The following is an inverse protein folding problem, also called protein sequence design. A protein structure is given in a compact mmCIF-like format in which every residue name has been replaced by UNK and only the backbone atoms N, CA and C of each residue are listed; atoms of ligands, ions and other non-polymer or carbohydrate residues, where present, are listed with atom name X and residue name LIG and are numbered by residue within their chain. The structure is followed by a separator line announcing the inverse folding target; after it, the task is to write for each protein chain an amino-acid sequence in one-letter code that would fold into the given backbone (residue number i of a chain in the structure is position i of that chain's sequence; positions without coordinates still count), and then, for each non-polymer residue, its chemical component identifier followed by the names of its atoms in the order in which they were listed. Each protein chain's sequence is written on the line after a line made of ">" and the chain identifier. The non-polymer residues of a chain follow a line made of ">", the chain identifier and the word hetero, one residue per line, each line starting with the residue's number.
data_IF_118542107235
#
_entry.id   IF_118542107235
#
_cell.length_a   1.000
_cell.length_b   1.000
_cell.length_c   1.000
_cell.angle_alpha   90.00
_cell.angle_beta   90.00
_cell.angle_gamma   90.00
#
_symmetry.space_group_name_H-M   'P 1'
#
loop_
_entity.id
_entity.type
_entity.pdbx_description
1 polymer ?
#
# COMPACT_ATOMS: atom_id res chain seq x y z
N UNK A 1 21.82 14.04 -10.37
CA UNK A 1 20.81 13.50 -9.60
C UNK A 1 20.49 14.20 -8.49
N UNK A 2 19.01 14.73 -8.29
CA UNK A 2 18.78 15.37 -7.41
C UNK A 2 19.24 15.31 -5.75
N UNK A 3 19.24 15.82 -4.72
CA UNK A 3 20.04 15.55 -3.19
C UNK A 3 18.15 14.52 -3.00
N UNK A 4 17.40 14.78 -2.93
CA UNK A 4 15.99 14.43 -2.89
C UNK A 4 16.18 12.69 -3.69
N UNK A 5 16.48 12.55 -4.49
CA UNK A 5 16.41 11.49 -5.40
C UNK A 5 17.48 10.73 -4.46
N UNK A 6 18.57 11.02 -3.71
CA UNK A 6 19.61 10.04 -3.39
C UNK A 6 19.28 10.02 -1.99
N UNK A 7 18.63 10.76 -1.19
CA UNK A 7 17.82 10.19 -0.02
C UNK A 7 16.89 8.94 -0.19
N UNK A 8 16.27 9.59 -0.93
CA UNK A 8 14.69 8.52 -1.51
C UNK A 8 15.79 7.28 -1.81
N UNK A 9 16.79 6.90 -2.42
CA UNK A 9 17.21 5.77 -2.92
C UNK A 9 18.14 5.38 -1.47
N UNK A 10 18.84 6.18 -0.71
CA UNK A 10 19.19 5.38 0.59
C UNK A 10 18.33 5.08 1.82
N UNK A 11 16.72 5.89 1.88
CA UNK A 11 15.66 5.21 2.53
C UNK A 11 15.47 3.84 2.18
N UNK A 12 15.29 3.98 1.01
CA UNK A 12 14.65 3.03 0.53
C UNK A 12 15.52 1.36 0.86
N UNK A 13 17.21 1.66 0.33
CA UNK A 13 18.03 0.49 0.35
C UNK A 13 17.80 0.40 2.10
N UNK A 14 18.49 0.85 2.60
CA UNK A 14 17.99 1.04 4.29
C UNK A 14 16.32 0.11 5.23
N UNK A 15 15.32 0.89 4.12
CA UNK A 15 14.11 -0.16 4.75
C UNK A 15 14.42 -1.65 3.98
N UNK A 16 15.23 -2.15 2.81
CA UNK A 16 14.98 -2.72 2.53
C UNK A 16 16.17 -4.07 3.07
N UNK A 17 17.15 -3.57 3.59
CA UNK A 17 18.25 -4.50 4.71
C UNK A 17 17.10 -4.61 5.74
N UNK A 18 16.73 -4.02 6.35
CA UNK A 18 15.79 -4.45 7.30
C UNK A 18 14.73 -5.36 7.25
N UNK A 19 13.79 -5.07 6.39
CA UNK A 19 12.78 -6.43 5.81
C UNK A 19 13.06 -7.71 5.61
N UNK A 20 14.08 -6.94 4.86
CA UNK A 20 15.05 -9.02 4.66
C UNK A 20 15.49 -9.40 5.28
N UNK A 21 15.91 -9.19 6.72
CA UNK A 21 16.28 -9.68 7.72
C UNK A 21 15.25 -10.14 8.75
N UNK A 22 14.72 -9.27 8.89
CA UNK A 22 13.05 -9.42 9.66
C UNK A 22 11.96 -9.10 9.57
N UNK A 23 11.51 -10.37 8.22
CA UNK A 23 10.15 -10.25 7.47
C UNK A 23 10.32 -11.85 7.14
N UNK A 24 10.59 -12.46 7.85
CA UNK A 24 10.34 -14.16 7.14
C UNK A 24 9.22 -14.62 7.17
N UNK A 25 8.89 -16.02 6.44
CA UNK A 25 7.29 -16.07 6.30
C UNK A 25 6.46 -16.21 7.50
N UNK A 26 7.00 -16.95 8.89
CA UNK A 26 6.29 -16.81 9.62
C UNK A 26 6.11 -15.60 10.38
N UNK A 27 6.41 -14.67 10.69
CA UNK A 27 6.49 -13.19 10.52
C UNK A 27 5.15 -12.41 9.55
N UNK A 28 5.70 -12.75 8.39
CA UNK A 28 4.27 -12.29 7.45
C UNK A 28 2.88 -12.95 7.69
N UNK A 29 2.86 -13.91 7.82
CA UNK A 29 2.07 -14.88 8.31
C UNK A 29 1.07 -14.35 9.50
N UNK A 30 1.55 -13.94 10.55
CA UNK A 30 1.14 -13.35 12.04
C UNK A 30 0.38 -12.00 11.53
N UNK A 31 0.13 -11.09 10.32
CA UNK A 31 -0.80 -9.97 10.41
C UNK A 31 -0.17 -8.86 11.32
N UNK A 32 0.54 -8.92 12.15
CA UNK A 32 1.17 -8.03 13.10
C UNK A 32 2.51 -8.49 13.72
N UNK A 33 3.21 -7.82 13.72
CA UNK A 33 4.36 -7.96 14.15
C UNK A 33 5.00 -6.62 15.07
N UNK A 34 4.40 -6.46 16.35
CA UNK A 34 5.13 -5.31 17.30
C UNK A 34 6.95 -5.13 17.58
N UNK A 35 7.42 -6.43 17.32
CA UNK A 35 9.48 -6.13 17.12
C UNK A 35 9.32 -5.88 16.06
N UNK A 36 9.11 -5.95 15.21
CA UNK A 36 9.03 -5.78 13.59
C UNK A 36 8.88 -4.06 13.67
N UNK A 37 7.75 -3.39 14.05
CA UNK A 37 7.38 -1.85 14.28
C UNK A 37 8.83 -1.38 15.02
N UNK A 38 9.00 -2.01 16.24
CA UNK A 38 9.85 -1.33 17.01
C UNK A 38 11.32 -1.04 16.49
N UNK A 39 11.63 -1.96 15.46
CA UNK A 39 12.96 -2.04 14.96
C UNK A 39 13.05 -1.02 13.69
N UNK A 40 11.75 -0.61 12.58
CA UNK A 40 11.17 0.47 11.80
C UNK A 40 11.17 2.20 12.98
N UNK A 41 10.58 1.77 14.06
CA UNK A 41 11.03 3.06 14.69
C UNK A 41 11.79 3.58 15.69
N UNK A 42 12.93 2.70 15.74
CA UNK A 42 14.50 2.77 16.31
C UNK A 42 14.98 3.18 14.68
N UNK A 43 14.95 2.82 13.42
CA UNK A 43 15.82 3.20 12.11
C UNK A 43 15.29 4.69 11.64
N UNK A 44 14.47 5.25 12.48
CA UNK A 44 13.76 6.78 11.93
C UNK A 44 13.16 6.94 10.56
N UNK A 45 12.62 5.17 10.09
CA UNK A 45 12.45 5.08 8.31
C UNK A 45 10.93 6.30 7.93
N UNK A 46 10.36 6.64 9.22
CA UNK A 46 9.24 7.48 8.93
C UNK A 46 9.44 9.19 9.20
N UNK A 47 10.20 9.05 10.41
CA UNK A 47 10.84 10.71 10.88
C UNK A 47 11.08 11.61 10.03
N UNK A 48 10.25 12.67 9.47
CA UNK A 48 10.85 13.70 8.94
C UNK A 48 10.87 13.81 7.60
N UNK A 49 10.63 12.64 6.67
CA UNK A 49 10.48 12.50 5.28
C UNK A 49 9.13 12.70 4.58
N UNK A 50 9.50 13.72 3.40
CA UNK A 50 8.59 13.68 2.61
C UNK A 50 7.89 12.85 2.28
N UNK A 51 6.83 12.79 1.07
CA UNK A 51 6.10 12.12 1.02
C UNK A 51 6.67 10.74 -0.53
N UNK A 52 7.44 11.88 -0.96
CA UNK A 52 8.12 10.36 -2.09
C UNK A 52 8.89 9.93 -1.48
N UNK A 53 9.82 9.80 -0.39
CA UNK A 53 10.32 9.17 0.23
C UNK A 53 9.73 8.32 1.30
N UNK A 54 8.20 8.64 1.46
CA UNK A 54 7.71 7.49 2.52
C UNK A 54 6.89 6.72 1.40
N UNK A 55 6.53 6.95 0.66
CA UNK A 55 6.46 6.17 -0.40
C UNK A 55 7.26 5.03 -0.73
N UNK A 56 8.47 5.14 -1.23
CA UNK A 56 9.48 4.54 -1.50
C UNK A 56 9.61 3.70 -0.25
N UNK A 57 9.82 3.80 1.12
CA UNK A 57 9.49 3.08 2.00
C UNK A 57 8.87 2.07 2.12
N UNK A 58 7.14 2.47 1.89
CA UNK A 58 6.38 1.76 1.92
C UNK A 58 6.07 0.68 1.02
N UNK A 59 6.85 1.47 -0.43
CA UNK A 59 6.63 0.25 -1.25
C UNK A 59 7.75 -1.28 -0.83
N UNK A 60 9.04 -0.48 -0.22
CA UNK A 60 10.26 -1.30 0.12
C UNK A 60 9.26 -2.45 1.13
N UNK A 61 8.49 -2.41 2.02
CA UNK A 61 7.82 -2.63 3.01
C UNK A 61 6.93 -3.81 2.56
N UNK A 62 5.97 -3.42 1.62
CA UNK A 62 5.30 -4.05 0.48
C UNK A 62 5.92 -5.02 -0.26
N UNK A 63 6.90 -5.13 -0.32
CA UNK A 63 7.94 -6.15 -1.06
C UNK A 63 8.21 -7.24 -0.30
N UNK A 64 8.46 -7.19 0.89
CA UNK A 64 8.45 -8.05 1.94
C UNK A 64 7.05 -8.44 2.79
N UNK A 65 6.34 -8.07 2.31
CA UNK A 65 4.70 -8.24 2.92
C UNK A 65 4.75 -7.86 4.44
N UNK A 66 5.65 -6.76 5.25
CA UNK A 66 5.71 -6.36 6.51
C UNK A 66 4.48 -6.42 6.75
N UNK A 67 4.27 -7.00 7.79
CA UNK A 67 2.78 -6.86 8.66
C UNK A 67 2.99 -5.57 9.70
N UNK A 68 3.06 -4.66 9.28
CA UNK A 68 2.87 -3.29 10.05
C UNK A 68 1.86 -2.59 9.56
N UNK A 69 1.88 -1.40 10.08
CA UNK A 69 0.66 -0.31 9.83
C UNK A 69 1.84 0.94 8.69
N UNK A 70 2.88 0.44 8.88
CA UNK A 70 3.84 1.68 8.33
C UNK A 70 3.47 2.99 6.95
N UNK A 71 1.91 2.14 5.97
CA UNK A 71 1.95 3.16 5.36
C UNK A 71 0.89 4.09 6.12
N UNK A 72 0.19 3.02 7.17
CA UNK A 72 -0.96 3.94 7.64
C UNK A 72 -0.34 4.91 8.29
N UNK A 73 0.64 4.59 9.22
CA UNK A 73 1.05 5.97 9.90
C UNK A 73 1.96 6.67 9.68
N UNK A 74 2.45 6.26 7.87
CA UNK A 74 2.90 7.48 7.74
C UNK A 74 1.87 8.52 6.89
N UNK A 75 0.64 7.91 6.65
CA UNK A 75 -0.56 8.61 5.84
C UNK A 75 -0.66 9.40 7.34
N UNK A 76 -0.77 8.76 8.48
CA UNK A 76 -1.71 9.34 9.23
C UNK A 76 -0.87 10.55 9.88
N UNK A 77 0.52 10.53 10.21
CA UNK A 77 1.48 11.74 10.79
C UNK A 77 1.34 12.99 9.24
N UNK A 78 1.29 12.39 8.44
CA UNK A 78 1.25 13.56 6.94
C UNK A 78 -0.12 14.23 7.15
N UNK A 79 -1.16 13.75 7.83
CA UNK A 79 -2.35 14.12 7.66
C UNK A 79 -2.48 15.45 9.29
N UNK A 80 -1.78 14.77 10.49
CA UNK A 80 -1.52 15.50 11.73
C UNK A 80 -0.85 16.60 11.28
N UNK A 81 0.26 16.54 10.24
CA UNK A 81 1.46 17.71 9.84
C UNK A 81 0.44 18.38 9.79
N UNK A 82 -0.10 18.49 8.66
CA UNK A 82 -1.13 19.36 7.93
C UNK A 82 -2.33 20.32 8.31
N UNK A 83 -2.95 19.22 9.51
CA UNK A 83 -4.07 20.11 10.77
C UNK A 83 -3.02 20.62 11.85
N UNK A 84 -1.76 21.09 11.80
CA UNK A 84 -0.68 21.21 12.85
C UNK A 84 -0.91 20.85 14.05
N UNK A 85 -1.38 19.38 14.11
CA UNK A 85 -1.67 18.49 15.00
C UNK A 85 -0.54 17.88 15.56
N UNK A 86 0.14 17.60 17.06
CA UNK A 86 0.94 16.51 17.45
C UNK A 86 0.74 15.12 17.13
N UNK A 87 1.90 14.41 16.12
CA UNK A 87 1.58 13.21 16.46
C UNK A 87 2.35 12.66 17.43
N UNK A 88 1.40 11.22 18.14
CA UNK A 88 1.59 10.68 19.43
C UNK A 88 3.07 9.66 18.71
N UNK A 89 3.47 9.09 19.79
CA UNK A 89 4.48 7.98 19.50
C UNK A 89 4.11 6.75 19.40
N UNK A 90 4.50 5.79 18.69
CA UNK A 90 3.77 4.55 18.47
C UNK A 90 2.93 4.26 17.05
N UNK A 91 2.86 3.56 16.47
CA UNK A 91 2.22 3.10 15.60
C UNK A 91 0.51 3.73 15.32
N UNK A 92 0.73 4.54 14.16
CA UNK A 92 -1.14 5.34 14.08
C UNK A 92 -1.74 4.52 12.73
N UNK A 93 -3.06 4.94 12.58
CA UNK A 93 -3.81 4.79 12.16
C UNK A 93 -4.53 5.16 11.29
N UNK A 94 -5.84 5.35 10.50
CA UNK A 94 -6.37 6.44 9.61
C UNK A 94 -7.94 5.72 9.70
N UNK A 95 -8.73 6.45 9.94
CA UNK A 95 -10.21 6.07 9.60
C UNK A 95 -10.95 7.12 9.33
N UNK A 96 -12.15 6.73 8.74
CA UNK A 96 -13.22 7.35 7.91
C UNK A 96 -14.36 7.36 8.73
N UNK A 97 -15.07 8.29 9.46
CA UNK A 97 -16.59 8.16 10.34
C UNK A 97 -17.24 8.80 9.81
N UNK A 98 -18.30 7.64 9.67
CA UNK A 98 -20.28 7.89 8.99
C UNK A 98 -21.01 7.55 10.42
N UNK A 99 -21.70 8.39 10.70
CA UNK A 99 -22.59 7.95 12.03
C UNK A 99 -21.80 7.44 13.65
N UNK A 100 -20.53 7.97 13.93
CA UNK A 100 -19.89 7.25 15.01
C UNK A 100 -19.55 5.60 14.59
N UNK A 101 -19.24 5.82 13.02
CA UNK A 101 -18.54 4.18 12.32
C UNK A 101 -17.37 4.71 11.64
N UNK A 102 -16.89 3.68 12.04
CA UNK A 102 -15.89 3.43 11.04
C UNK A 102 -15.67 1.78 10.66
N UNK A 103 -15.43 1.24 9.23
CA UNK A 103 -15.30 0.20 8.75
C UNK A 103 -14.31 -0.03 7.92
N UNK A 104 -13.31 -1.12 8.09
CA UNK A 104 -12.44 -1.67 7.87
C UNK A 104 -11.08 -1.37 7.80
N UNK A 105 -10.98 -0.32 8.84
CA UNK A 105 -9.97 0.25 9.56
C UNK A 105 -9.31 -0.72 9.79
N UNK A 106 -7.66 -0.30 8.94
CA UNK A 106 -6.38 -1.12 8.84
C UNK A 106 -5.40 -0.70 10.70
N UNK A 107 -5.50 -1.97 11.02
CA UNK A 107 -4.62 -2.14 12.02
C UNK A 107 -5.18 -1.73 13.45
N UNK A 108 -6.05 -1.33 13.62
CA UNK A 108 -6.97 -0.33 14.65
C UNK A 108 -6.56 -0.59 15.66
N UNK A 109 -6.95 -2.32 16.12
CA UNK A 109 -6.81 -2.82 17.40
C UNK A 109 -4.81 -2.66 17.90
N UNK A 110 -4.06 -2.51 17.13
CA UNK A 110 -2.78 -2.62 17.45
C UNK A 110 -1.89 -0.98 17.10
N UNK A 111 -2.60 0.31 16.36
CA UNK A 111 -2.43 1.57 16.90
C UNK A 111 -2.90 2.17 18.23
N UNK A 112 -2.25 2.95 18.78
CA UNK A 112 -1.65 3.73 19.72
C UNK A 112 -2.96 4.63 19.50
N UNK A 113 -2.80 5.38 18.44
CA UNK A 113 -4.16 6.37 18.03
C UNK A 113 -4.32 6.52 16.61
N UNK A 114 -5.83 6.82 16.46
CA UNK A 114 -6.38 6.95 15.12
C UNK A 114 -6.79 8.06 15.09
N UNK A 115 -6.15 8.59 13.97
CA UNK A 115 -6.58 9.69 12.95
C UNK A 115 -8.24 9.59 12.23
N UNK A 116 -9.18 10.26 12.65
CA UNK A 116 -10.34 10.06 12.17
C UNK A 116 -10.23 11.43 11.40
N UNK A 117 -11.44 10.51 10.50
CA UNK A 117 -11.59 12.06 9.34
C UNK A 117 -13.18 11.74 9.16
N UNK A 118 -13.72 12.77 8.88
CA UNK A 118 -15.42 12.92 8.39
C UNK A 118 -15.55 14.33 7.71
N UNK A 119 -16.82 14.50 7.04
CA UNK A 119 -17.16 15.45 6.22
C UNK A 119 -16.45 17.01 6.89
N UNK A 120 -16.47 17.32 7.81
CA UNK A 120 -16.16 18.39 8.84
C UNK A 120 -14.77 18.87 9.26
N UNK A 121 -14.26 17.31 8.78
CA UNK A 121 -12.52 17.98 9.56
C UNK A 121 -11.89 16.47 10.11
N UNK A 122 -10.97 16.87 10.44
CA UNK A 122 -9.86 15.77 11.39
C UNK A 122 -9.71 16.03 12.75
N UNK A 123 -9.72 14.44 13.21
CA UNK A 123 -9.31 14.26 14.81
C UNK A 123 -8.55 13.56 15.10
N UNK A 124 -7.55 13.56 16.39
CA UNK A 124 -6.95 12.98 16.91
C UNK A 124 -7.95 12.21 18.13
N UNK A 125 -7.99 10.65 17.67
CA UNK A 125 -8.88 10.16 18.87
C UNK A 125 -8.12 9.28 20.21
N UNK A 126 -8.56 9.40 21.85
CA UNK A 126 -8.18 8.80 22.00
C UNK A 126 -8.33 7.34 22.49
N UNK A 127 -7.59 6.30 22.75
CA UNK A 127 -8.06 5.04 22.66
C UNK A 127 -9.29 4.81 23.97
N UNK A 128 -9.84 5.43 24.78
CA UNK A 128 -10.75 5.68 25.62
C UNK A 128 -11.98 6.16 25.19
N UNK A 129 -11.98 6.67 23.68
CA UNK A 129 -13.42 7.58 23.32
C UNK A 129 -13.89 6.37 22.20
N UNK A 130 -12.96 4.96 21.89
CA UNK A 130 -13.80 4.32 20.46
C UNK A 130 -13.73 2.47 21.39
N UNK A 131 -14.31 1.99 20.48
CA UNK A 131 -14.05 0.79 20.88
C UNK A 131 -13.71 0.11 19.64
N UNK A 132 -12.99 -0.88 19.41
CA UNK A 132 -12.49 -1.91 18.04
C UNK A 132 -13.26 -3.32 18.21
N UNK A 133 -14.18 -3.56 16.86
CA UNK A 133 -14.33 -4.93 16.63
C UNK A 133 -13.24 -5.41 15.78
N UNK A 134 -12.71 -6.74 16.03
CA UNK A 134 -11.81 -7.40 15.49
C UNK A 134 -12.11 -7.76 14.20
N UNK A 135 -11.28 -7.89 12.90
CA UNK A 135 -11.88 -7.98 11.72
C UNK A 135 -10.34 -8.27 10.64
N UNK A 136 -10.27 -8.94 9.48
CA UNK A 136 -9.31 -8.72 8.48
C UNK A 136 -9.99 -8.51 7.40
N UNK A 137 -8.95 -8.36 6.25
CA UNK A 137 -8.71 -8.90 4.89
C UNK A 137 -8.71 -10.12 4.39
N UNK A 138 -8.72 -10.15 3.30
CA UNK A 138 -8.03 -11.51 2.28
C UNK A 138 -6.96 -12.33 2.71
N UNK A 139 -6.39 -11.48 3.14
CA UNK A 139 -5.03 -11.67 3.66
C UNK A 139 -4.61 -11.31 4.70
N UNK A 140 -5.70 -11.71 5.71
CA UNK A 140 -5.14 -11.98 7.55
C UNK A 140 -4.67 -10.66 7.96
N UNK A 141 -4.38 -9.37 7.34
CA UNK A 141 -4.51 -8.49 7.92
C UNK A 141 -5.48 -7.84 8.66
N UNK A 142 -5.11 -6.99 10.01
CA UNK A 142 -6.12 -6.47 10.51
C UNK A 142 -7.39 -5.09 9.72
N UNK A 143 -8.12 -5.88 9.62
CA UNK A 143 -9.26 -4.74 9.02
C UNK A 143 -10.26 -4.44 10.12
N UNK A 144 -10.36 -3.57 11.15
CA UNK A 144 -11.44 -3.48 12.28
C UNK A 144 -12.61 -2.53 12.13
N UNK A 145 -13.98 -2.80 12.39
CA UNK A 145 -14.95 -1.89 12.83
C UNK A 145 -14.39 -1.23 14.02
N UNK A 146 -14.11 0.50 13.58
CA UNK A 146 -14.20 1.21 15.15
C UNK A 146 -15.56 1.91 15.64
N UNK A 147 -15.86 1.79 16.63
CA UNK A 147 -16.82 2.23 17.41
C UNK A 147 -16.98 3.67 18.34
N UNK A 148 -16.92 4.82 17.75
CA UNK A 148 -16.09 6.31 18.49
C UNK A 148 -17.43 7.04 18.78
N UNK A 149 -17.68 7.27 20.08
CA UNK A 149 -17.98 8.53 20.40
C UNK A 149 -18.04 9.74 19.25
N UNK A 150 -19.39 10.42 19.14
CA UNK A 150 -18.92 11.77 18.44
C UNK A 150 -17.47 12.60 18.80
N UNK A 151 -17.21 13.37 18.14
CA UNK A 151 -15.92 14.19 17.90
C UNK A 151 -15.77 15.37 17.30
N UNK A 152 -15.01 16.56 18.13
CA UNK A 152 -15.09 17.73 17.51
C UNK A 152 -14.16 17.53 16.83
N UNK A 153 -13.71 18.03 15.37
CA UNK A 153 -12.75 18.00 14.58
C UNK A 153 -11.80 19.05 14.71
N UNK A 154 -11.05 19.08 14.89
CA UNK A 154 -9.77 20.77 14.93
C UNK A 154 -9.08 20.56 13.75
N UNK A 155 -9.26 19.98 12.42
CA UNK A 155 -8.31 20.22 11.86
C UNK A 155 -8.87 20.27 9.98
N UNK A 156 -8.35 20.41 9.23
CA UNK A 156 -9.34 20.74 7.73
C UNK A 156 -9.84 19.39 7.54
N UNK A 157 -10.74 19.51 6.48
CA UNK A 157 -11.50 18.16 6.43
C UNK A 157 -10.11 17.52 4.89
N UNK A 158 -10.11 15.99 5.58
CA UNK A 158 -9.54 15.56 4.35
C UNK A 158 -10.25 14.34 3.86
N UNK A 159 -10.06 14.18 1.86
CA UNK A 159 -10.33 13.37 1.49
C UNK A 159 -9.43 12.22 1.49
N UNK A 160 -9.93 11.40 2.91
CA UNK A 160 -8.78 10.20 3.22
C UNK A 160 -8.80 8.97 1.85
N UNK A 161 -9.93 9.00 1.16
CA UNK A 161 -10.42 8.00 0.08
C UNK A 161 -8.86 8.12 -0.55
N UNK A 162 -8.95 9.52 -1.26
CA UNK A 162 -7.62 9.87 -1.85
C UNK A 162 -6.42 9.34 -1.41
N UNK A 163 -5.85 9.40 -0.38
CA UNK A 163 -4.46 9.51 0.42
C UNK A 163 -4.55 8.01 0.23
N UNK A 164 -5.55 7.13 0.77
CA UNK A 164 -5.78 6.42 0.22
C UNK A 164 -5.38 5.11 -0.50
N UNK A 165 -5.99 5.73 -1.48
CA UNK A 165 -5.88 5.16 -2.99
C UNK A 165 -4.19 5.31 -3.37
N UNK A 166 -3.95 6.37 -2.95
CA UNK A 166 -2.63 6.70 -3.32
C UNK A 166 -1.25 5.26 -2.67
N UNK A 167 -1.83 4.89 -1.05
CA UNK A 167 -0.88 4.38 -0.44
C UNK A 167 -1.08 2.92 -0.65
N UNK A 168 -2.33 2.67 -1.41
CA UNK A 168 -2.18 1.37 -1.62
C UNK A 168 -1.89 1.16 -3.17
N UNK A 169 -1.71 2.17 -4.05
CA UNK A 169 -0.89 2.36 -5.15
C UNK A 169 0.26 2.04 -4.87
N UNK A 170 0.52 2.45 -4.38
CA UNK A 170 1.93 2.86 -3.45
C UNK A 170 2.53 0.71 -2.91
N UNK A 171 1.72 0.08 -2.20
CA UNK A 171 2.04 -1.05 -1.92
C UNK A 171 1.56 -2.05 -2.86
N UNK A 172 0.57 -2.01 -3.73
CA UNK A 172 0.49 -2.86 -4.76
C UNK A 172 1.76 -2.71 -5.58
N UNK A 173 2.40 -1.62 -6.11
CA UNK A 173 3.39 -1.64 -6.66
C UNK A 173 4.64 -2.36 -6.08
N UNK A 174 5.08 -2.29 -4.71
CA UNK A 174 5.97 -2.98 -3.98
C UNK A 174 5.82 -4.55 -4.05
N UNK A 175 4.48 -5.05 -3.85
CA UNK A 175 3.61 -6.06 -4.23
C UNK A 175 4.09 -6.72 -5.50
N UNK A 176 3.92 -6.23 -6.61
CA UNK A 176 4.09 -6.84 -7.38
C UNK A 176 5.56 -6.77 -8.18
N UNK A 177 6.08 -6.10 -7.84
CA UNK A 177 8.02 -6.17 -7.93
C UNK A 177 8.21 -7.84 -7.27
N UNK A 178 7.64 -7.96 -6.06
CA UNK A 178 7.84 -8.84 -5.51
C UNK A 178 7.83 -10.22 -6.23
N UNK A 179 6.42 -10.18 -6.56
CA UNK A 179 5.46 -11.06 -7.48
C UNK A 179 6.44 -11.68 -8.84
N UNK A 180 7.26 -10.45 -9.28
CA UNK A 180 7.97 -10.25 -10.63
C UNK A 180 9.09 -11.25 -10.19
N UNK A 181 9.86 -10.61 -9.12
CA UNK A 181 10.95 -11.38 -8.25
C UNK A 181 10.70 -13.44 -8.79
N UNK A 182 9.61 -13.70 -7.39
CA UNK A 182 9.17 -14.53 -7.16
C UNK A 182 8.99 -15.80 -8.63
N UNK A 183 8.09 -15.38 -9.48
CA UNK A 183 8.02 -16.23 -10.50
C UNK A 183 8.73 -16.08 -11.40
N UNK A 184 10.16 -15.35 -11.88
CA UNK A 184 11.12 -15.06 -12.29
C UNK A 184 11.97 -16.41 -12.14
N UNK A 185 12.39 -16.09 -11.12
CA UNK A 185 13.20 -16.61 -10.34
C UNK A 185 12.48 -18.35 -10.31
N UNK A 186 11.26 -18.94 -10.10
CA UNK A 186 10.56 -19.75 -10.16
C UNK A 186 10.81 -20.65 -11.81
N UNK A 187 10.57 -19.56 -12.40
CA UNK A 187 10.83 -20.05 -13.99
C UNK A 187 11.82 -20.39 -14.33
N UNK A 188 12.66 -19.82 -13.81
CA UNK A 188 14.48 -20.18 -13.97
C UNK A 188 15.09 -21.62 -13.23
N UNK A 189 14.53 -21.72 -12.23
CA UNK A 189 15.23 -22.55 -11.44
C UNK A 189 14.10 -24.37 -11.57
N UNK A 190 12.72 -24.34 -11.86
CA UNK A 190 11.71 -25.01 -12.02
C UNK A 190 12.21 -26.15 -13.94
N UNK A 191 12.31 -26.83 -13.67
CA UNK A 191 12.78 -28.14 -14.90
C UNK A 191 11.17 -28.87 -15.09
N UNK A 192 11.08 -28.23 -16.64
CA UNK A 192 10.08 -29.04 -17.72
C UNK A 192 10.48 -30.01 -18.64
N UNK A 193 10.42 -31.16 -19.01
CA UNK A 193 10.53 -31.52 -20.28
C UNK A 193 12.19 -31.22 -20.61
N UNK A 194 13.06 -31.25 -19.92
CA UNK A 194 14.57 -31.15 -20.09
C UNK A 194 15.18 -30.15 -20.07
N UNK A 195 14.46 -29.13 -19.60
CA UNK A 195 14.52 -27.86 -19.35
C UNK A 195 13.98 -27.00 -19.39
N UNK A 196 14.76 -25.82 -18.27
CA UNK A 196 14.18 -24.12 -17.36
C UNK A 196 12.63 -23.89 -17.71
N UNK A 197 11.89 -23.51 -17.28
CA UNK A 197 10.26 -23.16 -17.57
C UNK A 197 10.43 -21.98 -18.48
N UNK A 198 11.39 -20.88 -17.96
CA UNK A 198 11.62 -19.63 -18.72
C UNK A 198 12.47 -20.12 -20.21
N UNK A 199 12.87 -21.03 -20.27
CA UNK A 199 12.91 -21.25 -22.36
C UNK A 199 11.68 -21.71 -23.01
N UNK A 200 10.65 -22.14 -22.62
CA UNK A 200 9.45 -22.05 -23.34
C UNK A 200 8.74 -21.13 -23.85
N UNK A 201 8.37 -20.46 -24.70
CA UNK A 201 7.94 -18.88 -25.22
C UNK A 201 6.96 -18.45 -24.93
N UNK A 202 5.67 -19.44 -24.51
CA UNK A 202 4.69 -18.94 -23.47
C UNK A 202 5.02 -18.64 -22.05
N UNK A 203 5.71 -19.16 -21.71
CA UNK A 203 6.25 -18.72 -20.07
C UNK A 203 6.91 -17.47 -20.35
N UNK A 204 7.72 -17.22 -21.38
CA UNK A 204 8.65 -15.96 -21.72
C UNK A 204 7.87 -14.97 -21.46
N UNK A 205 6.49 -15.13 -22.68
CA UNK A 205 5.68 -14.11 -22.76
C UNK A 205 5.17 -13.65 -21.62
N UNK A 206 4.39 -14.52 -20.55
CA UNK A 206 3.96 -14.42 -19.45
C UNK A 206 5.03 -13.37 -18.71
N UNK A 207 6.09 -13.81 -18.66
CA UNK A 207 6.95 -13.28 -18.06
C UNK A 207 7.25 -12.36 -18.09
N UNK A 208 7.51 -11.59 -19.67
CA UNK A 208 7.73 -10.44 -20.00
C UNK A 208 6.58 -9.11 -20.20
N UNK A 209 4.93 -9.84 -19.97
CA UNK A 209 3.44 -9.25 -19.81
C UNK A 209 3.65 -8.90 -18.09
N UNK A 210 4.09 -10.14 -17.10
CA UNK A 210 3.92 -9.44 -15.64
C UNK A 210 5.35 -8.51 -15.38
N UNK A 211 6.66 -8.13 -16.07
CA UNK A 211 7.16 -7.34 -16.24
C UNK A 211 6.87 -6.04 -16.48
N UNK A 212 5.90 -6.02 -17.81
CA UNK A 212 5.46 -4.67 -18.15
C UNK A 212 4.54 -4.12 -17.42
N UNK A 213 3.23 -4.99 -16.35
CA UNK A 213 2.13 -4.72 -15.78
C UNK A 213 3.07 -3.98 -14.15
N UNK A 214 4.14 -4.29 -13.71
CA UNK A 214 4.97 -4.12 -12.49
C UNK A 214 5.91 -2.72 -12.87
N UNK A 215 6.28 -2.93 -14.00
CA UNK A 215 7.11 -1.37 -14.55
C UNK A 215 5.70 -0.20 -14.83
N UNK A 216 4.87 -0.36 -15.01
CA UNK A 216 3.55 0.86 -15.23
C UNK A 216 2.96 0.95 -14.15
N UNK A 217 2.69 0.14 -13.37
CA UNK A 217 2.30 -0.21 -12.27
C UNK A 217 3.21 1.12 -11.11
N UNK A 218 4.76 1.03 -11.32
CA UNK A 218 5.52 1.57 -10.69
C UNK A 218 5.59 3.17 -11.35
N UNK A 219 5.61 3.33 -12.45
CA UNK A 219 5.95 4.61 -13.43
C UNK A 219 4.65 5.54 -12.85
N UNK A 220 3.38 4.99 -12.55
CA UNK A 220 2.05 5.77 -12.83
C UNK A 220 2.33 6.34 -11.09
N UNK A 221 2.45 5.17 -9.95
CA UNK A 221 3.03 5.37 -8.55
C UNK A 221 3.49 6.23 -8.25
N UNK A 222 5.12 6.46 -8.87
CA UNK A 222 6.30 7.50 -8.33
C UNK A 222 5.24 8.82 -8.94
N UNK A 223 5.09 9.39 -10.17
CA UNK A 223 4.48 10.62 -10.69
C UNK A 223 2.96 10.61 -10.17
N UNK A 224 2.12 10.10 -9.65
CA UNK A 224 1.73 10.43 -8.19
C UNK A 224 1.83 10.74 -7.09
N UNK A 225 3.06 10.05 -6.34
CA UNK A 225 3.71 10.38 -5.45
C UNK A 225 4.40 11.53 -5.53
N UNK A 226 5.09 12.07 -6.32
CA UNK A 226 6.13 13.36 -6.34
C UNK A 226 5.14 14.35 -6.91
N UNK A 227 3.60 14.59 -7.10
CA UNK A 227 2.94 15.17 -7.26
C UNK A 227 1.78 16.15 -6.29
N UNK A 228 2.66 15.15 -5.04
CA UNK A 228 1.39 15.67 -3.76
C UNK A 228 2.47 16.59 -3.10
N UNK A 229 3.91 16.97 -3.02
CA UNK A 229 4.34 18.22 -2.28
C UNK A 229 3.78 19.38 -2.52
N UNK A 230 2.47 20.02 -3.57
CA UNK A 230 2.34 20.97 -3.94
C UNK A 230 1.06 21.33 -3.60
N UNK A 231 0.20 20.38 -4.55
CA UNK A 231 -1.17 19.82 -4.84
C UNK A 231 -1.72 18.34 -4.84
N UNK A 232 -2.14 17.53 -4.28
CA UNK A 232 -2.22 16.15 -4.73
C UNK A 232 -3.41 15.97 -6.03
N UNK A 233 -2.58 15.81 -7.22
CA UNK A 233 -3.00 15.80 -8.40
C UNK A 233 -4.39 14.28 -8.58
N UNK A 234 -5.42 14.85 -8.14
CA UNK A 234 -6.85 14.19 -7.96
C UNK A 234 -6.83 13.09 -9.40
N UNK A 235 -6.72 13.50 -10.94
CA UNK A 235 -6.51 12.41 -11.75
C UNK A 235 -5.11 11.74 -12.26
N UNK A 236 -3.72 12.16 -11.46
CA UNK A 236 -2.94 10.98 -11.17
C UNK A 236 -2.70 9.91 -9.71
N UNK A 237 -3.64 10.55 -8.90
CA UNK A 237 -4.08 9.27 -7.87
C UNK A 237 -4.79 8.60 -8.12
N UNK A 238 -6.06 8.89 -9.41
CA UNK A 238 -7.22 8.08 -9.96
C UNK A 238 -6.25 7.03 -11.21
N UNK A 239 -5.89 7.55 -11.66
CA UNK A 239 -4.78 6.73 -12.46
C UNK A 239 -4.04 5.61 -12.65
N UNK A 240 -3.32 6.09 -11.60
CA UNK A 240 -2.21 4.99 -10.25
C UNK A 240 -3.02 4.07 -9.97
N UNK A 241 -4.31 4.53 -9.25
CA UNK A 241 -5.17 3.20 -8.51
C UNK A 241 -5.83 2.50 -9.50
N UNK A 242 -6.82 3.25 -10.86
CA UNK A 242 -6.61 2.15 -11.67
C UNK A 242 -5.39 1.46 -12.31
N UNK A 243 -4.50 1.95 -12.61
CA UNK A 243 -3.63 0.90 -13.15
C UNK A 243 -3.32 -0.10 -12.37
N UNK A 244 -2.55 0.01 -10.93
CA UNK A 244 -2.05 -0.23 -10.22
C UNK A 244 -3.38 -2.15 -9.85
N UNK A 245 -4.76 -1.48 -9.68
CA UNK A 245 -5.63 -2.61 -9.41
C UNK A 245 -6.01 -3.85 -10.34
N UNK A 246 -5.69 -3.14 -11.97
CA UNK A 246 -5.74 -3.66 -13.45
C UNK A 246 -4.38 -4.68 -13.24
N UNK A 247 -3.25 -4.34 -13.09
CA UNK A 247 -2.08 -4.67 -12.86
C UNK A 247 -1.98 -5.92 -11.89
N UNK A 248 -2.72 -5.80 -10.41
CA UNK A 248 -2.74 -6.46 -9.80
C UNK A 248 -3.60 -8.21 -9.67
N UNK A 249 -4.77 -7.78 -10.41
CA UNK A 249 -5.27 -8.51 -10.86
C UNK A 249 -4.90 -10.00 -12.07
N UNK A 250 -3.76 -9.03 -12.90
CA UNK A 250 -3.10 -9.41 -13.94
C UNK A 250 -1.88 -10.13 -13.24
N UNK A 251 -1.37 -9.33 -12.96
CA UNK A 251 -0.16 -10.18 -12.06
C UNK A 251 0.02 -11.58 -11.06
N UNK A 252 -1.08 -11.25 -10.14
CA UNK A 252 -2.03 -12.78 -9.87
C UNK A 252 -2.23 -13.75 -10.52
N UNK A 253 -2.93 -14.16 -11.54
CA UNK A 253 -3.33 -14.72 -12.56
C UNK A 253 -1.84 -15.12 -13.09
N UNK A 254 -0.79 -14.32 -13.57
CA UNK A 254 0.26 -14.28 -14.30
C UNK A 254 0.69 -15.63 -13.57
N UNK A 255 1.01 -15.02 -12.12
CA UNK A 255 2.29 -15.73 -11.29
C UNK A 255 1.46 -17.18 -11.11
N UNK A 256 0.38 -17.18 -10.89
CA UNK A 256 -0.08 -18.34 -10.51
C UNK A 256 0.02 -19.25 -11.76
N UNK A 257 -0.42 -19.00 -12.81
CA UNK A 257 -0.38 -19.81 -13.84
C UNK A 257 1.41 -20.44 -14.06
N UNK A 258 2.20 -19.59 -13.86
CA UNK A 258 3.36 -20.14 -13.92
C UNK A 258 4.23 -21.02 -12.77
N UNK A 259 3.61 -20.98 -11.48
CA UNK A 259 4.10 -21.69 -10.27
C UNK A 259 2.92 -22.69 -10.10
N UNK A 260 2.21 -22.97 -11.26
CA UNK A 260 0.91 -23.99 -10.49
C UNK A 260 0.47 -24.38 -9.48
N UNK A 261 0.10 -25.57 -9.18
CA UNK A 261 -0.69 -25.73 -7.80
C UNK A 261 -0.06 -25.55 -6.89
N UNK A 262 1.98 -25.27 -6.82
CA UNK A 262 2.52 -24.67 -5.12
C UNK A 262 2.53 -23.23 -5.25
N UNK A 263 1.77 -22.32 -5.75
CA UNK A 263 1.56 -21.04 -6.13
C UNK A 263 0.23 -21.20 -5.32
N UNK A 264 -0.51 -21.94 -5.18
CA UNK A 264 -2.04 -21.63 -3.96
C UNK A 264 -1.70 -22.74 -2.96
N UNK A 265 -0.29 -22.99 -2.22
CA UNK A 265 0.00 -23.54 -1.29
C UNK A 265 0.27 -22.77 -0.14
N UNK A 266 0.37 -23.44 0.95
CA UNK A 266 0.73 -22.21 1.96
C UNK A 266 2.12 -22.31 2.52
N UNK A 267 3.01 -23.94 1.18
CA UNK A 267 4.26 -23.96 1.46
C UNK A 267 5.27 -23.12 0.72
N UNK A 268 4.68 -21.84 -0.03
CA UNK A 268 5.19 -20.84 -0.91
C UNK A 268 4.68 -19.54 -0.46
N UNK A 269 5.32 -18.68 -0.52
CA UNK A 269 5.17 -17.31 -0.24
C UNK A 269 4.57 -16.76 -0.76
N UNK A 270 4.13 -16.71 -2.53
CA UNK A 270 3.36 -16.43 -3.53
C UNK A 270 2.47 -15.42 -2.68
N UNK A 271 1.44 -16.81 -1.94
CA UNK A 271 -0.12 -16.48 -1.79
C UNK A 271 -0.14 -15.19 -0.35
N UNK A 272 0.87 -15.20 -0.15
CA UNK A 272 0.92 -13.92 0.58
C UNK A 272 0.58 -12.39 -0.21
N UNK A 273 1.19 -12.70 -1.18
CA UNK A 273 1.54 -11.24 -2.15
C UNK A 273 0.10 -11.20 -3.11
N UNK A 274 -0.55 -12.46 -3.71
CA UNK A 274 -1.61 -12.42 -4.27
C UNK A 274 -3.04 -12.26 -3.51
N UNK A 275 -2.78 -12.34 -2.51
CA UNK A 275 -3.82 -11.58 -1.57
C UNK A 275 -4.20 -10.34 -0.51
N UNK A 276 -3.05 -10.13 -0.85
CA UNK A 276 -2.37 -9.01 -0.50
C UNK A 276 -2.99 -7.84 -1.30
N UNK A 277 -2.54 -8.16 -2.90
CA UNK A 277 -2.82 -7.54 -4.07
C UNK A 277 -4.63 -7.62 -4.22
N UNK A 278 -5.16 -8.56 -3.96
CA UNK A 278 -6.58 -8.52 -4.34
C UNK A 278 -7.70 -7.74 -2.81
N UNK A 279 -6.46 -7.82 -1.75
CA UNK A 279 -7.57 -6.96 -0.88
C UNK A 279 -7.44 -5.34 -0.97
N UNK A 280 -5.95 -4.99 -1.37
CA UNK A 280 -5.87 -3.46 -1.63
C UNK A 280 -6.22 -3.50 -2.97
N UNK A 281 -6.47 -3.66 -3.44
CA UNK A 281 -7.07 -3.62 -5.08
C UNK A 281 -8.37 -3.03 -4.72
N UNK A 282 -9.54 -3.24 -3.90
CA UNK A 282 -10.80 -2.81 -3.29
C UNK A 282 -10.65 -2.09 -2.19
N UNK A 283 -9.50 -1.27 -1.32
CA UNK A 283 -9.41 -0.87 -0.74
C UNK A 283 -9.42 0.81 -1.33
N UNK A 284 -9.90 1.98 -0.47
CA UNK A 284 -10.01 3.22 -0.79
C UNK A 284 -10.60 2.93 -2.32
N UNK A 285 -12.03 2.35 -3.16
CA UNK A 285 -12.51 2.42 -4.08
C UNK A 285 -11.89 1.64 -5.17
N UNK A 286 -12.60 1.26 -5.89
CA UNK A 286 -12.30 -0.08 -7.07
C UNK A 286 -11.99 0.13 -7.91
N UNK A 287 -11.42 0.09 -9.15
CA UNK A 287 -10.92 0.57 -10.50
C UNK A 287 -12.40 1.28 -11.30
N UNK A 288 -13.59 0.74 -10.91
CA UNK A 288 -14.86 1.30 -11.99
C UNK A 288 -15.15 2.62 -11.07
N UNK A 289 -15.05 2.78 -9.81
CA UNK A 289 -15.27 4.09 -8.76
C UNK A 289 -14.22 5.17 -9.40
N UNK A 290 -12.82 4.91 -9.59
CA UNK A 290 -11.70 5.92 -10.04
C UNK A 290 -11.81 5.94 -11.47
N UNK A 291 -12.27 5.52 -12.45
CA UNK A 291 -12.45 5.52 -13.42
C UNK A 291 -13.64 6.44 -13.65
N UNK A 292 -14.50 6.27 -13.09
CA UNK A 292 -15.79 7.15 -12.81
C UNK A 292 -15.70 8.77 -12.65
N UNK A 293 -14.56 9.08 -11.84
CA UNK A 293 -14.12 9.98 -11.36
C UNK A 293 -12.93 10.55 -12.34
N UNK A 294 -12.58 9.45 -13.44
CA UNK A 294 -11.35 10.42 -13.93
C UNK A 294 -12.27 10.71 -14.95
N UNK A 295 -13.12 10.05 -15.61
CA UNK A 295 -13.99 9.81 -16.77
C UNK A 295 -14.81 11.47 -16.08
N UNK A 296 -15.29 11.89 -15.38
CA UNK A 296 -15.84 12.74 -14.82
C UNK A 296 -14.89 14.15 -14.92
N UNK A 297 -13.81 14.06 -14.51
CA UNK A 297 -12.79 15.05 -14.50
C UNK A 297 -12.35 15.74 -16.22
N UNK A 298 -12.35 14.14 -17.25
CA UNK A 298 -12.41 14.95 -18.54
C UNK A 298 -13.06 15.36 -19.35
N UNK A 299 -14.35 15.15 -19.02
CA UNK A 299 -15.51 16.03 -19.66
C UNK A 299 -15.34 17.43 -18.95
N UNK A 300 -15.14 18.09 -18.13
CA UNK A 300 -14.61 19.21 -17.35
C UNK A 300 -13.23 19.90 -17.67
N UNK A 301 -13.30 20.08 -18.89
CA UNK A 301 -12.14 19.98 -19.94
C UNK A 301 -10.13 19.67 -19.28
N UNK A 302 -10.50 18.63 -18.05
CA UNK A 302 -8.89 18.32 -17.89
C UNK A 302 -8.02 17.98 -19.08
N UNK A 303 -8.53 17.26 -20.40
CA UNK A 303 -7.27 17.70 -21.59
C UNK A 303 -6.76 18.66 -21.76
N UNK A 304 -7.57 19.69 -21.98
CA UNK A 304 -6.79 21.11 -22.40
C UNK A 304 -5.59 21.80 -21.58
N UNK A 305 -5.36 20.94 -19.94
CA UNK A 305 -4.54 21.40 -19.04
C UNK A 305 -3.60 20.73 -19.05
N UNK A 306 -3.60 19.03 -20.02
CA UNK A 306 -2.23 17.97 -20.07
C UNK A 306 -1.66 18.32 -21.82
N UNK A 307 -1.94 19.33 -22.89
CA UNK A 307 -1.33 19.89 -23.32
C UNK A 307 -0.73 20.97 -23.68
#
# INVERSE_FOLDING_TARGET
>A
MSEALEVRELLAASAADLFRRHSPTEVIAGGWSPQLWHLVERAGLVEGAAIPELAAVVRVAAQYAAPIPLGEDALARAILARAELPAPPGPLTVAEFHDGRAEGVPYARCATAIVAANVDGVALLDPASYRVVEGTNLAGEPRDRVEATPFDPVGPAVTLRLWGALLRSVQIAGALERVLQLTTRHAAERRQFGQPLNRFQAVAHLLAELARETAAARAVTDAAADSVEEDPQLWKIAAAKIRCGEAAGRAAAIAHQVHGAIGFTDEHVLHHFTLRLWSWRDEFGTEEEWASVLGGLMREGMWETLT
#
